data_IF_093501580261
#
_entry.id   IF_093501580261
#
_cell.length_a   1.000
_cell.length_b   1.000
_cell.length_c   1.000
_cell.angle_alpha   90.00
_cell.angle_beta   90.00
_cell.angle_gamma   90.00
#
_symmetry.space_group_name_H-M   'P 1'
#
loop_
_entity.id
_entity.type
_entity.pdbx_description
1 polymer ?
#
# COMPACT_ATOMS: atom_id res chain seq x y z
N UNK A 1 -41.39 -49.82 -11.88
CA UNK A 1 -40.53 -49.52 -11.89
C UNK A 1 -40.10 -48.87 -11.38
N UNK A 2 -39.38 -48.32 -11.34
CA UNK A 2 -39.30 -48.36 -11.03
C UNK A 2 -38.49 -46.85 -11.12
N UNK A 3 -38.09 -46.06 -11.11
CA UNK A 3 -37.16 -45.40 -10.78
C UNK A 3 -36.59 -44.87 -10.81
N UNK A 4 -36.12 -44.05 -10.64
CA UNK A 4 -35.62 -43.14 -9.84
C UNK A 4 -35.05 -42.26 -9.55
N UNK A 5 -34.03 -41.59 -9.36
CA UNK A 5 -33.75 -41.12 -9.63
C UNK A 5 -33.25 -40.31 -9.23
N UNK A 6 -32.36 -40.24 -8.88
CA UNK A 6 -32.04 -39.04 -8.36
C UNK A 6 -31.59 -38.52 -8.95
N UNK A 7 -31.53 -37.61 -8.83
CA UNK A 7 -30.55 -37.04 -9.12
C UNK A 7 -29.87 -36.14 -8.15
N UNK A 8 -29.21 -35.56 -7.41
CA UNK A 8 -28.47 -35.55 -7.54
C UNK A 8 -27.82 -34.16 -7.60
N UNK A 9 -28.03 -33.25 -7.42
CA UNK A 9 -27.74 -32.46 -7.19
C UNK A 9 -26.30 -31.98 -7.02
N UNK A 10 -26.18 -31.52 -7.07
CA UNK A 10 -24.62 -31.35 -7.08
C UNK A 10 -24.11 -30.08 -6.16
N UNK A 11 -24.04 -29.41 -6.48
CA UNK A 11 -23.90 -28.23 -5.86
C UNK A 11 -22.81 -27.81 -5.94
N UNK A 12 -22.06 -27.36 -5.86
CA UNK A 12 -21.04 -26.75 -5.75
C UNK A 12 -21.12 -25.51 -5.62
N UNK A 13 -20.45 -25.40 -4.89
CA UNK A 13 -20.18 -24.15 -4.79
C UNK A 13 -19.07 -23.49 -4.71
N UNK A 14 -19.01 -22.93 -4.61
CA UNK A 14 -18.12 -22.39 -4.96
C UNK A 14 -17.75 -21.44 -4.66
N UNK A 15 -16.96 -21.09 -3.92
CA UNK A 15 -16.96 -20.44 -3.10
C UNK A 15 -15.93 -19.43 -3.24
N UNK A 16 -16.15 -18.66 -3.23
CA UNK A 16 -15.80 -18.25 -3.18
C UNK A 16 -14.54 -17.78 -2.96
N UNK A 17 -14.03 -17.47 -2.80
CA UNK A 17 -12.92 -17.34 -2.23
C UNK A 17 -12.51 -16.25 -2.40
N UNK A 18 -12.31 -15.87 -1.72
CA UNK A 18 -11.89 -14.60 -1.60
C UNK A 18 -10.49 -14.38 -1.81
N UNK A 19 -10.49 -13.64 -2.06
CA UNK A 19 -9.57 -13.62 -2.31
C UNK A 19 -8.34 -13.35 -1.72
N UNK A 20 -7.59 -13.55 -1.89
CA UNK A 20 -6.59 -13.20 -1.30
C UNK A 20 -6.18 -13.24 -0.62
N UNK A 21 -5.70 -12.63 -0.37
CA UNK A 21 -5.22 -11.91 0.24
C UNK A 21 -4.04 -10.74 0.27
N UNK A 22 -3.67 -11.24 -0.95
CA UNK A 22 -2.95 -10.63 -1.19
C UNK A 22 -2.65 -9.49 -1.02
N UNK A 23 -2.00 -8.66 0.28
CA UNK A 23 -2.03 -7.14 1.28
C UNK A 23 -1.72 -6.42 -0.47
N UNK A 24 -2.65 -5.35 -0.54
CA UNK A 24 -2.75 -4.59 -1.37
C UNK A 24 -1.22 -3.59 -1.28
N UNK A 25 -0.51 -4.42 -0.33
CA UNK A 25 0.98 -3.19 -0.85
C UNK A 25 2.11 -4.57 -0.42
N UNK A 26 3.31 -3.64 -0.62
CA UNK A 26 3.90 -4.94 -0.44
C UNK A 26 4.70 -5.21 0.93
N UNK A 27 4.78 -6.00 1.57
CA UNK A 27 5.65 -6.06 3.00
C UNK A 27 6.71 -5.62 3.27
N UNK A 28 6.80 -4.70 4.47
CA UNK A 28 7.89 -3.60 4.15
C UNK A 28 8.40 -3.56 5.80
N UNK A 29 9.42 -3.34 6.28
CA UNK A 29 10.11 -3.17 7.72
C UNK A 29 9.97 -1.89 8.01
N UNK A 30 9.46 -0.72 6.92
CA UNK A 30 9.37 0.51 6.98
C UNK A 30 8.57 0.78 8.20
N UNK A 31 8.62 2.34 8.81
CA UNK A 31 7.98 2.61 10.04
C UNK A 31 6.87 3.75 9.50
N UNK A 32 5.72 2.96 8.85
CA UNK A 32 4.87 3.29 8.18
C UNK A 32 3.52 3.53 9.52
N UNK A 33 3.10 5.19 9.37
CA UNK A 33 2.54 4.78 10.51
C UNK A 33 0.88 5.95 9.85
N UNK A 34 0.10 6.33 10.01
CA UNK A 34 -1.36 7.06 9.87
C UNK A 34 -2.07 6.21 8.62
N UNK A 35 -3.33 7.16 8.03
CA UNK A 35 -3.98 6.18 7.23
C UNK A 35 -4.09 6.60 5.56
N UNK A 36 -3.02 7.65 5.49
CA UNK A 36 -2.82 8.45 4.42
C UNK A 36 -2.19 10.01 4.46
N UNK A 37 -1.23 10.04 3.56
CA UNK A 37 -0.82 11.23 3.96
C UNK A 37 -1.43 12.70 3.21
N UNK A 38 -1.70 13.01 2.50
CA UNK A 38 -2.65 13.91 1.39
C UNK A 38 -4.07 13.89 2.24
N UNK A 39 -4.80 12.47 2.48
CA UNK A 39 -5.82 12.01 3.04
C UNK A 39 -5.64 11.11 3.79
N UNK A 40 -7.30 10.63 4.04
CA UNK A 40 -7.46 9.02 4.64
C UNK A 40 -7.46 8.42 3.47
N UNK A 41 -6.91 7.24 3.26
CA UNK A 41 -6.95 6.15 2.30
C UNK A 41 -5.81 6.54 1.27
N UNK A 42 -5.27 7.92 1.26
CA UNK A 42 -3.97 7.97 0.28
C UNK A 42 -2.81 6.68 0.43
N UNK A 43 -2.74 6.12 -0.82
CA UNK A 43 -2.01 5.07 -0.95
C UNK A 43 -0.40 5.51 -0.23
N UNK A 44 0.52 6.66 -0.30
CA UNK A 44 1.13 7.36 0.22
C UNK A 44 0.87 7.90 1.83
N UNK A 45 2.14 7.36 2.08
CA UNK A 45 1.50 7.13 4.22
C UNK A 45 2.84 7.53 4.88
N UNK A 46 2.76 8.35 5.82
CA UNK A 46 4.35 9.18 6.34
C UNK A 46 4.84 7.74 6.91
N UNK A 47 5.90 7.93 7.08
CA UNK A 47 7.41 7.34 8.29
C UNK A 47 7.76 7.75 8.97
N UNK A 48 8.10 6.85 9.84
CA UNK A 48 8.79 7.47 11.45
C UNK A 48 10.00 7.10 11.92
N UNK A 49 10.37 6.94 12.76
CA UNK A 49 11.75 7.34 13.06
C UNK A 49 12.27 5.58 13.37
N UNK A 50 13.46 5.30 12.58
CA UNK A 50 13.96 3.56 12.10
C UNK A 50 15.34 4.03 11.71
N UNK A 51 16.05 2.65 12.37
CA UNK A 51 17.46 2.83 11.87
C UNK A 51 17.38 3.03 10.20
N UNK A 52 16.31 2.65 9.44
CA UNK A 52 16.16 3.16 7.73
C UNK A 52 15.83 4.05 7.59
N UNK A 53 15.24 4.51 8.28
CA UNK A 53 14.79 6.58 8.17
C UNK A 53 15.77 7.63 8.43
N UNK A 54 16.88 6.76 9.77
CA UNK A 54 16.96 8.17 10.34
C UNK A 54 18.23 9.19 9.60
N UNK A 55 18.53 8.69 8.24
CA UNK A 55 19.43 9.62 7.47
C UNK A 55 18.96 10.72 7.06
N UNK A 56 17.52 10.38 7.06
CA UNK A 56 16.30 11.77 6.22
C UNK A 56 15.46 11.77 6.98
N UNK A 57 15.34 11.66 7.73
CA UNK A 57 14.48 12.90 9.02
C UNK A 57 15.06 14.15 8.93
N UNK A 58 13.75 15.05 8.81
CA UNK A 58 14.34 16.46 8.66
C UNK A 58 12.70 17.61 9.33
N UNK A 59 13.77 18.34 9.99
CA UNK A 59 12.47 18.90 10.90
C UNK A 59 11.49 20.00 9.63
N UNK A 60 12.01 20.04 8.57
CA UNK A 60 11.63 20.91 7.85
C UNK A 60 10.63 20.25 6.52
N UNK A 61 10.50 18.84 6.61
CA UNK A 61 9.90 17.92 5.67
C UNK A 61 10.00 16.25 6.51
N UNK A 62 8.14 16.34 5.42
CA UNK A 62 7.74 14.98 6.30
C UNK A 62 8.88 13.64 5.40
N UNK A 63 8.67 12.27 6.03
CA UNK A 63 8.95 11.53 5.06
C UNK A 63 7.89 10.74 5.14
N UNK A 64 7.54 10.27 3.63
CA UNK A 64 6.69 9.42 3.44
C UNK A 64 7.27 8.52 2.16
N UNK A 65 6.27 7.60 2.15
CA UNK A 65 6.28 5.88 1.38
C UNK A 65 5.29 6.05 0.47
N UNK A 66 5.42 5.52 -0.69
CA UNK A 66 4.37 5.55 -1.64
C UNK A 66 4.84 4.25 -2.31
N UNK A 67 4.05 3.62 -2.94
CA UNK A 67 3.97 2.12 -3.55
C UNK A 67 4.61 2.61 -5.25
N UNK A 68 5.59 1.59 -5.29
CA UNK A 68 6.33 2.05 -6.91
C UNK A 68 5.06 1.96 -8.04
N UNK A 69 4.26 0.79 -7.08
CA UNK A 69 3.10 0.58 -8.56
C UNK A 69 1.74 1.57 -8.78
N UNK A 70 2.03 2.63 -7.79
CA UNK A 70 0.78 3.73 -7.34
C UNK A 70 0.99 4.36 -8.87
N UNK A 71 -0.30 4.00 -9.32
CA UNK A 71 -0.32 4.97 -11.11
C UNK A 71 -0.38 6.27 -11.07
N UNK A 72 -0.66 7.02 -10.13
CA UNK A 72 -0.39 8.69 -10.25
C UNK A 72 0.86 8.83 -8.95
N UNK A 73 1.79 8.42 -9.03
CA UNK A 73 2.98 8.67 -8.49
C UNK A 73 3.18 10.39 -8.74
N UNK A 74 3.12 10.48 -9.84
CA UNK A 74 3.62 12.06 -10.82
C UNK A 74 3.04 13.04 -10.36
N UNK A 75 1.41 12.58 -10.29
CA UNK A 75 0.56 13.37 -8.81
C UNK A 75 0.98 13.94 -7.66
N UNK A 76 1.36 12.77 -7.07
CA UNK A 76 1.76 13.41 -6.23
C UNK A 76 3.12 14.08 -5.53
N UNK A 77 4.14 13.35 -6.72
CA UNK A 77 5.29 14.63 -6.56
C UNK A 77 4.96 16.07 -6.75
N UNK A 78 3.91 16.30 -8.14
CA UNK A 78 3.80 17.10 -8.52
C UNK A 78 2.76 17.79 -7.58
N UNK A 79 2.19 17.91 -6.66
CA UNK A 79 1.67 18.39 -5.54
C UNK A 79 1.96 19.05 -4.55
N UNK A 80 3.21 18.02 -4.11
CA UNK A 80 2.91 18.07 -2.75
C UNK A 80 4.96 18.54 -2.95
N UNK A 81 5.66 18.40 -4.43
CA UNK A 81 7.30 19.03 -4.12
C UNK A 81 8.26 18.13 -3.60
N UNK A 82 7.60 16.47 -3.75
CA UNK A 82 8.04 15.27 -2.98
C UNK A 82 9.66 15.45 -3.58
N UNK A 83 10.40 14.75 -3.19
CA UNK A 83 12.15 14.77 -3.85
C UNK A 83 12.34 13.59 -3.54
N UNK A 84 12.56 12.21 -4.42
CA UNK A 84 12.56 10.85 -4.08
C UNK A 84 14.05 10.75 -3.57
N UNK A 85 14.27 10.18 -1.82
CA UNK A 85 15.57 10.37 -0.88
C UNK A 85 15.81 8.71 -1.40
N UNK A 86 14.97 7.40 -1.34
CA UNK A 86 15.86 6.31 -1.85
C UNK A 86 13.72 5.36 -1.65
N UNK A 87 14.39 4.24 -2.15
CA UNK A 87 13.49 2.92 -2.67
C UNK A 87 13.91 1.84 -1.86
N UNK A 88 13.05 1.11 -1.36
CA UNK A 88 12.80 -0.25 -0.40
C UNK A 88 11.58 -0.99 -0.54
N UNK A 89 11.78 -2.32 -0.43
CA UNK A 89 10.43 -3.10 -0.56
C UNK A 89 9.51 -2.95 -1.71
N UNK A 90 9.80 -2.38 -2.71
CA UNK A 90 8.60 -1.44 -3.03
C UNK A 90 7.85 -0.68 -3.15
N UNK A 91 8.85 0.17 -2.11
CA UNK A 91 8.31 1.49 -1.57
C UNK A 91 9.15 2.41 -2.08
N UNK A 92 8.67 3.46 -3.14
CA UNK A 92 9.52 4.84 -3.31
C UNK A 92 9.44 6.03 -2.34
N UNK A 93 10.44 6.16 -1.39
CA UNK A 93 10.29 7.06 -0.12
C UNK A 93 10.86 8.80 -0.95
N UNK A 94 10.01 9.65 -0.24
CA UNK A 94 10.23 10.62 -0.52
C UNK A 94 10.25 12.05 1.07
N UNK A 95 10.95 12.54 0.49
CA UNK A 95 11.08 13.83 1.57
C UNK A 95 10.39 14.63 0.99
N UNK A 96 9.54 15.45 1.71
CA UNK A 96 8.21 16.37 1.23
C UNK A 96 8.61 17.19 2.12
N UNK A 97 8.63 18.78 1.46
CA UNK A 97 8.62 20.14 2.39
C UNK A 97 7.48 20.38 2.83
N UNK A 98 7.58 21.16 4.09
CA UNK A 98 6.35 21.45 4.63
C UNK A 98 6.99 22.88 5.25
N UNK A 99 7.53 23.41 4.95
CA UNK A 99 8.18 24.83 5.05
C UNK A 99 8.93 25.26 4.19
#
# INVERSE_FOLDING_TARGET
MRFHYVTVAALIVAACSPEPDTPPFPQTTLPFFGNGYRAEGDQCRRLGESAETANFLDDAADLVGCPESMENLGVFVTETGAQEVFRQDGYVVYSVPVR
#
